data_IF_741427461404
#
_entry.id   IF_741427461404
#
_cell.length_a   1.000
_cell.length_b   1.000
_cell.length_c   1.000
_cell.angle_alpha   90.00
_cell.angle_beta   90.00
_cell.angle_gamma   90.00
#
_symmetry.space_group_name_H-M   'P 1'
#
loop_
_entity.id
_entity.type
_entity.pdbx_description
1 polymer ?
#
# COMPACT_ATOMS: atom_id res chain seq x y z
N UNK A 1 -1.26 16.91 22.75
CA UNK A 1 -1.72 15.69 21.82
C UNK A 1 0.17 15.67 21.41
N UNK A 2 0.60 14.27 21.42
CA UNK A 2 1.91 13.93 21.23
C UNK A 2 1.92 14.02 19.43
N UNK A 3 2.66 14.66 19.16
CA UNK A 3 3.41 14.47 17.79
C UNK A 3 4.26 13.46 17.84
N UNK A 4 2.89 12.87 16.39
CA UNK A 4 3.64 11.79 15.51
C UNK A 4 4.93 11.83 15.29
N UNK A 5 5.81 10.54 15.44
CA UNK A 5 7.43 10.32 15.03
C UNK A 5 7.02 11.06 13.47
N UNK A 6 8.32 11.85 13.25
CA UNK A 6 8.66 11.94 11.91
C UNK A 6 9.08 10.78 11.25
N UNK A 7 8.62 9.96 9.98
CA UNK A 7 9.37 8.87 9.55
C UNK A 7 10.45 8.98 8.60
N UNK A 8 11.34 8.02 8.94
CA UNK A 8 12.43 8.12 8.06
C UNK A 8 13.16 7.20 7.22
N UNK A 9 12.14 6.26 6.99
CA UNK A 9 11.77 5.35 6.18
C UNK A 9 10.23 5.41 5.25
N UNK A 10 10.11 4.96 4.34
CA UNK A 10 8.87 4.61 3.40
C UNK A 10 8.61 3.75 2.77
N UNK A 11 7.65 2.88 3.31
CA UNK A 11 7.40 1.56 2.75
C UNK A 11 5.97 1.94 1.74
N UNK A 12 6.42 1.73 0.41
CA UNK A 12 5.35 1.42 -0.12
C UNK A 12 4.63 0.20 -0.36
N UNK A 13 3.12 0.23 -0.29
CA UNK A 13 2.34 -1.12 -0.25
C UNK A 13 1.26 -1.08 -1.11
N UNK A 14 1.15 -2.67 -2.21
CA UNK A 14 -0.28 -2.80 -2.08
C UNK A 14 -0.41 -4.49 -2.32
N UNK A 15 -1.55 -4.77 -2.68
CA UNK A 15 -2.36 -5.80 -2.04
C UNK A 15 -3.35 -6.17 -3.27
N UNK A 16 -3.23 -7.67 -3.40
CA UNK A 16 -4.35 -8.09 -4.44
C UNK A 16 -4.97 -9.04 -3.75
N UNK A 17 -6.39 -9.28 -3.44
CA UNK A 17 -7.16 -9.64 -2.71
C UNK A 17 -7.84 -10.55 -3.38
N UNK A 18 -8.76 -11.55 -2.97
CA UNK A 18 -9.82 -12.42 -3.28
C UNK A 18 -11.45 -11.51 -3.85
N UNK A 19 -11.55 -10.42 -3.69
CA UNK A 19 -12.62 -9.60 -3.82
C UNK A 19 -12.58 -8.07 -2.97
N UNK A 20 -13.75 -7.85 -2.74
CA UNK A 20 -13.96 -6.41 -2.24
C UNK A 20 -14.53 -6.43 -0.76
N UNK A 21 -14.36 -5.54 0.13
CA UNK A 21 -14.50 -5.45 1.20
C UNK A 21 -16.03 -6.41 2.04
N UNK A 22 -17.09 -6.39 1.04
CA UNK A 22 -17.99 -6.83 1.39
C UNK A 22 -18.24 -8.70 0.73
N UNK A 23 -17.16 -8.68 0.82
CA UNK A 23 -17.20 -10.37 0.56
C UNK A 23 -16.19 -10.83 1.52
N UNK A 24 -15.60 -10.38 2.34
CA UNK A 24 -14.37 -10.57 3.75
C UNK A 24 -13.21 -10.85 2.77
N UNK A 25 -12.51 -10.22 1.75
CA UNK A 25 -11.38 -10.86 0.81
C UNK A 25 -10.46 -11.16 1.74
N UNK A 26 -9.97 -12.01 1.39
CA UNK A 26 -8.44 -12.45 1.94
C UNK A 26 -7.47 -12.15 0.69
N UNK A 27 -5.56 -11.98 1.28
CA UNK A 27 -4.90 -11.32 0.82
C UNK A 27 -4.31 -12.42 0.32
N UNK A 28 -4.32 -12.04 -1.37
CA UNK A 28 -3.18 -13.46 -2.38
C UNK A 28 -2.44 -12.64 -2.69
N UNK A 29 -1.95 -11.29 -2.90
CA UNK A 29 -0.31 -11.00 -3.34
C UNK A 29 0.15 -10.23 -2.14
N UNK A 30 0.87 -9.63 -2.23
CA UNK A 30 1.47 -8.50 -1.11
C UNK A 30 3.04 -8.29 -1.60
N UNK A 31 3.11 -6.51 -1.70
CA UNK A 31 4.17 -6.08 -2.30
C UNK A 31 4.73 -4.62 -1.25
N UNK A 32 5.71 -4.74 -0.83
CA UNK A 32 6.52 -3.52 -0.37
C UNK A 32 8.05 -3.08 -1.05
N UNK A 33 8.21 -2.02 -1.15
CA UNK A 33 9.53 -1.28 -1.68
C UNK A 33 9.73 -0.17 -0.49
N UNK A 34 10.62 -0.59 0.02
CA UNK A 34 11.14 0.69 1.36
C UNK A 34 12.39 1.42 0.15
N UNK A 35 12.02 2.83 1.01
CA UNK A 35 12.75 3.92 0.09
C UNK A 35 12.82 4.80 1.44
N UNK A 36 14.33 5.24 1.88
CA UNK A 36 14.62 6.25 2.81
C UNK A 36 14.21 7.40 2.63
N UNK A 37 13.70 8.41 3.17
CA UNK A 37 12.83 9.72 3.33
C UNK A 37 14.06 10.57 2.45
N UNK A 38 15.66 10.48 2.77
CA UNK A 38 16.23 11.21 2.23
C UNK A 38 16.32 11.35 -0.15
N UNK A 39 15.76 10.11 0.35
CA UNK A 39 15.53 9.78 -1.65
C UNK A 39 14.28 10.10 -1.89
N UNK A 40 13.72 10.32 -1.26
CA UNK A 40 12.06 11.36 -1.99
C UNK A 40 12.22 12.54 -1.45
N UNK A 41 12.89 13.04 -0.58
CA UNK A 41 12.65 14.30 -0.39
C UNK A 41 14.14 15.17 -1.64
N UNK A 42 14.86 14.48 -2.39
CA UNK A 42 15.57 15.43 -3.14
C UNK A 42 15.57 14.45 -4.35
N UNK A 43 13.92 13.88 -5.61
CA UNK A 43 14.35 13.13 -6.84
C UNK A 43 15.12 13.47 -7.56
N UNK A 44 15.51 12.80 -7.66
CA UNK A 44 16.93 12.56 -9.19
C UNK A 44 15.51 13.17 -10.31
N UNK A 45 15.79 13.69 -11.34
CA UNK A 45 14.75 13.92 -13.16
C UNK A 45 15.72 13.48 -13.45
N UNK A 46 14.99 12.89 -14.75
CA UNK A 46 15.37 13.12 -16.11
C UNK A 46 15.47 14.31 -17.28
N UNK A 47 15.48 13.65 -18.23
CA UNK A 47 15.82 15.24 -19.50
C UNK A 47 14.54 15.38 -19.66
N UNK A 48 13.97 14.96 -19.47
CA UNK A 48 12.06 15.26 -19.41
C UNK A 48 11.17 15.68 -18.55
N UNK A 49 12.64 16.03 -17.11
CA UNK A 49 11.82 17.05 -16.22
C UNK A 49 10.90 15.85 -15.16
N UNK A 50 10.66 14.91 -15.84
CA UNK A 50 10.27 13.75 -14.75
C UNK A 50 11.19 13.20 -13.66
N UNK A 51 10.42 12.72 -12.51
CA UNK A 51 11.40 11.76 -11.24
C UNK A 51 11.79 10.76 -11.70
N UNK A 52 12.71 10.51 -11.37
CA UNK A 52 13.47 9.16 -11.73
C UNK A 52 12.88 8.40 -10.25
N UNK A 53 13.11 7.03 -10.06
CA UNK A 53 13.20 6.38 -9.36
C UNK A 53 14.32 6.49 -8.43
N UNK A 54 14.05 6.55 -7.19
CA UNK A 54 15.34 6.59 -6.20
C UNK A 54 16.02 4.98 -5.96
N UNK A 55 16.98 4.69 -5.70
CA UNK A 55 17.23 3.54 -4.92
C UNK A 55 16.53 2.84 -4.04
N UNK A 56 16.13 2.09 -4.10
CA UNK A 56 14.83 0.98 -3.47
C UNK A 56 16.07 0.78 -2.82
N UNK A 57 15.59 0.71 -1.42
CA UNK A 57 16.58 0.24 -0.13
C UNK A 57 16.38 -1.48 -0.56
N UNK A 58 15.44 -2.32 -0.13
CA UNK A 58 14.82 -3.55 -0.25
C UNK A 58 13.30 -3.57 -0.31
N UNK A 59 12.93 -4.61 -1.27
CA UNK A 59 11.51 -5.14 -1.89
C UNK A 59 11.52 -6.34 -1.28
N UNK A 60 9.41 -6.80 -1.07
CA UNK A 60 9.56 -7.68 -0.74
C UNK A 60 8.06 -8.08 -1.20
N UNK A 61 8.27 -8.92 -2.00
CA UNK A 61 6.80 -9.43 -3.04
C UNK A 61 6.23 -11.33 -2.44
N UNK A 62 5.03 -11.11 -1.92
CA UNK A 62 4.83 -12.47 -1.79
C UNK A 62 3.46 -13.14 -2.25
N UNK A 63 3.19 -13.88 -3.14
CA UNK A 63 1.88 -14.55 -3.10
C UNK A 63 1.48 -15.58 -2.36
N UNK A 64 -0.07 -15.43 -1.99
CA UNK A 64 -0.33 -16.49 -0.89
C UNK A 64 -1.86 -17.59 -1.76
N UNK A 65 -2.00 -18.35 -0.79
CA UNK A 65 -3.28 -19.01 -1.40
C UNK A 65 -4.21 -19.07 -0.56
N UNK A 66 -5.19 -17.78 -0.32
CA UNK A 66 -6.20 -17.63 -0.11
C UNK A 66 -6.95 -19.04 -0.09
N UNK A 67 -8.04 -19.43 1.35
CA UNK A 67 -8.72 -20.06 1.47
C UNK A 67 -10.36 -19.57 0.93
N UNK A 68 -10.62 -18.43 0.95
CA UNK A 68 -11.62 -17.87 0.44
C UNK A 68 -11.72 -17.64 -1.56
N UNK A 69 -12.56 -18.23 -1.99
CA UNK A 69 -12.63 -17.65 -3.75
C UNK A 69 -12.72 -16.68 -4.19
N UNK A 70 -11.83 -16.54 -5.01
CA UNK A 70 -11.75 -15.13 -5.90
C UNK A 70 -13.49 -15.18 -6.53
N UNK A 71 -13.57 -13.41 -6.26
CA UNK A 71 -15.00 -13.45 -6.75
C UNK A 71 -14.24 -13.51 -8.64
N UNK A 72 -14.75 -13.53 -9.44
CA UNK A 72 -14.78 -13.78 -10.90
C UNK A 72 -14.10 -11.70 -11.30
N UNK A 73 -14.43 -10.90 -10.93
CA UNK A 73 -13.65 -9.24 -11.53
C UNK A 73 -12.66 -9.32 -10.65
N UNK A 74 -12.26 -10.09 -9.38
CA UNK A 74 -10.83 -10.07 -9.06
C UNK A 74 -10.17 -11.13 -9.76
N UNK A 75 -10.20 -12.32 -9.93
CA UNK A 75 -9.65 -12.69 -10.88
C UNK A 75 -9.44 -12.22 -11.92
N UNK A 76 -10.35 -11.81 -12.77
CA UNK A 76 -9.55 -11.33 -14.02
C UNK A 76 -9.47 -9.89 -14.21
N UNK A 77 -9.18 -9.10 -12.90
CA UNK A 77 -8.36 -7.83 -12.81
C UNK A 77 -6.93 -8.47 -12.59
N UNK A 78 -6.69 -9.21 -11.32
CA UNK A 78 -5.47 -9.29 -10.89
C UNK A 78 -4.74 -10.38 -11.94
N UNK A 79 -5.36 -11.62 -12.38
CA UNK A 79 -4.92 -12.39 -13.26
C UNK A 79 -4.76 -13.59 -12.42
N UNK A 80 -4.92 -13.20 -10.88
CA UNK A 80 -4.63 -14.37 -9.58
C UNK A 80 -5.88 -15.55 -9.81
N UNK A 81 -5.88 -17.09 -9.51
CA UNK A 81 -6.89 -17.83 -9.17
C UNK A 81 -6.78 -18.43 -8.05
N UNK A 82 -7.63 -18.93 -7.42
CA UNK A 82 -7.17 -20.39 -6.53
C UNK A 82 -6.77 -21.34 -7.10
N UNK A 83 -7.15 -21.55 -8.24
CA UNK A 83 -6.80 -23.01 -9.00
C UNK A 83 -5.31 -22.49 -9.09
N UNK A 84 -4.71 -21.49 -10.06
CA UNK A 84 -3.17 -21.48 -10.19
C UNK A 84 -2.42 -21.15 -9.09
N UNK A 85 -2.40 -20.36 -7.54
CA UNK A 85 -1.88 -20.80 -6.79
C UNK A 85 -2.26 -21.83 -6.03
N UNK A 86 -3.07 -22.63 -5.76
CA UNK A 86 -3.18 -24.14 -5.26
C UNK A 86 -2.02 -25.01 -6.14
N UNK A 87 -2.19 -24.86 -7.05
CA UNK A 87 -0.93 -25.75 -8.35
C UNK A 87 0.26 -24.90 -7.80
N UNK A 88 0.42 -23.77 -7.74
CA UNK A 88 1.95 -23.78 -7.11
C UNK A 88 2.27 -23.79 -5.47
N UNK A 89 1.29 -24.61 -5.41
CA UNK A 89 1.62 -24.83 -3.65
C UNK A 89 1.88 -23.85 -2.55
N UNK A 90 1.22 -22.91 -2.82
CA UNK A 90 1.23 -21.53 -2.06
C UNK A 90 0.91 -21.98 -0.29
N UNK A 91 0.93 -22.11 0.55
CA UNK A 91 0.27 -21.78 1.96
C UNK A 91 -0.41 -20.37 1.63
N UNK A 92 -0.94 -19.78 2.56
CA UNK A 92 -2.31 -19.03 3.13
C UNK A 92 -1.26 -17.63 3.77
N UNK A 93 -1.68 -16.67 4.19
CA UNK A 93 -1.63 -15.64 4.56
C UNK A 93 -1.22 -16.28 6.04
N UNK A 94 0.12 -16.52 6.63
CA UNK A 94 0.54 -17.35 7.82
C UNK A 94 1.34 -17.06 8.65
N UNK A 95 1.91 -17.94 9.61
CA UNK A 95 2.76 -17.16 10.62
C UNK A 95 4.25 -17.19 9.74
N UNK A 96 4.57 -17.74 8.15
CA UNK A 96 5.95 -17.27 7.84
C UNK A 96 5.72 -16.08 7.11
N UNK A 97 4.41 -15.71 6.37
CA UNK A 97 4.02 -14.39 5.63
C UNK A 97 4.28 -13.27 6.82
N UNK A 98 4.01 -13.41 8.01
CA UNK A 98 4.24 -12.42 9.43
C UNK A 98 5.84 -12.42 9.64
N UNK A 99 6.21 -13.26 9.71
CA UNK A 99 7.65 -13.49 9.89
C UNK A 99 8.30 -12.85 8.94
N UNK A 100 8.34 -13.12 7.99
CA UNK A 100 9.14 -12.18 6.44
C UNK A 100 8.89 -10.60 6.61
N UNK A 101 7.22 -10.01 6.75
CA UNK A 101 6.79 -8.80 7.21
C UNK A 101 7.76 -8.22 8.37
N UNK A 102 7.78 -8.94 9.44
CA UNK A 102 8.05 -8.26 10.56
C UNK A 102 9.81 -8.11 10.02
N UNK A 103 10.36 -9.15 9.61
CA UNK A 103 12.06 -8.70 9.42
C UNK A 103 12.10 -8.25 8.23
N UNK A 104 11.11 -8.08 7.31
CA UNK A 104 11.32 -6.69 6.02
C UNK A 104 11.42 -5.46 6.88
N UNK A 105 10.47 -4.98 7.73
CA UNK A 105 10.29 -3.79 8.56
C UNK A 105 11.34 -3.62 9.64
N UNK A 106 12.36 -4.23 10.05
CA UNK A 106 12.59 -4.07 11.55
C UNK A 106 14.19 -4.20 11.01
N UNK A 107 14.10 -4.38 9.89
CA UNK A 107 15.71 -4.14 8.70
C UNK A 107 15.85 -2.73 8.21
N UNK A 108 13.91 -1.80 8.00
CA UNK A 108 14.38 -0.60 7.65
C UNK A 108 14.60 0.12 9.02
N UNK A 109 15.20 1.48 9.05
CA UNK A 109 15.67 2.73 9.95
C UNK A 109 14.14 3.69 10.28
N UNK A 110 13.70 3.37 11.28
CA UNK A 110 12.30 3.88 12.01
C UNK A 110 12.37 5.28 12.63
N UNK A 111 11.52 5.83 12.76
CA UNK A 111 10.01 5.38 12.36
C UNK A 111 9.66 5.18 10.94
N UNK A 112 9.16 3.98 10.62
CA UNK A 112 7.83 3.66 9.73
C UNK A 112 6.98 4.13 8.82
N UNK A 113 6.69 5.01 7.98
CA UNK A 113 5.54 5.17 7.06
C UNK A 113 5.14 3.97 6.45
N UNK A 114 4.00 3.21 6.50
CA UNK A 114 3.47 2.94 5.54
C UNK A 114 2.53 3.88 4.48
N UNK A 115 2.73 3.50 3.30
CA UNK A 115 2.33 4.30 2.04
C UNK A 115 1.25 3.50 1.17
N UNK A 116 0.00 4.18 0.80
CA UNK A 116 -0.63 2.92 -0.19
C UNK A 116 -1.91 3.89 -0.44
N UNK A 117 -2.45 3.29 -1.61
CA UNK A 117 -3.31 4.36 -2.51
C UNK A 117 -4.75 3.76 -2.23
N UNK A 118 -5.88 4.73 -1.71
CA UNK A 118 -6.99 4.45 -1.07
C UNK A 118 -6.49 3.08 0.33
N UNK A 119 -6.03 3.27 0.55
CA UNK A 119 -5.35 2.44 1.92
C UNK A 119 -6.31 2.32 3.05
N UNK A 120 -6.84 3.50 3.62
CA UNK A 120 -7.52 3.67 4.96
C UNK A 120 -8.48 2.73 4.87
N UNK A 121 -9.37 2.50 3.49
CA UNK A 121 -10.98 2.36 3.31
C UNK A 121 -10.34 0.25 2.17
N UNK A 122 -8.89 -0.02 2.47
CA UNK A 122 -8.59 -1.19 2.13
C UNK A 122 -7.55 -1.92 2.03
N UNK A 123 -6.59 -1.22 1.74
CA UNK A 123 -5.01 -2.02 2.24
C UNK A 123 -4.75 -2.27 3.40
N UNK A 124 -4.96 -1.25 4.46
CA UNK A 124 -4.47 -1.19 5.66
C UNK A 124 -5.10 -1.84 6.67
N UNK A 125 -6.79 -1.53 6.54
CA UNK A 125 -7.73 -2.13 7.26
C UNK A 125 -7.45 -3.98 6.86
N UNK A 126 -7.02 -4.32 5.59
CA UNK A 126 -7.24 -5.80 5.24
C UNK A 126 -5.82 -6.49 6.25
N UNK A 127 -4.90 -5.92 5.22
CA UNK A 127 -3.52 -5.97 6.71
C UNK A 127 -3.83 -6.37 7.79
N UNK A 128 -4.50 -5.71 8.53
CA UNK A 128 -4.92 -5.34 9.90
C UNK A 128 -5.38 -6.65 10.08
N UNK A 129 -6.41 -7.12 9.41
CA UNK A 129 -7.52 -8.23 9.78
C UNK A 129 -6.66 -9.77 9.56
N UNK A 130 -5.47 -9.53 8.90
CA UNK A 130 -5.30 -10.45 8.54
C UNK A 130 -3.91 -10.96 9.54
N UNK A 131 -3.08 -9.74 10.25
CA UNK A 131 -2.36 -9.70 11.48
C UNK A 131 -3.15 -10.58 12.71
N UNK A 132 -4.68 -9.81 13.16
CA UNK A 132 -4.93 -10.02 14.24
C UNK A 132 -5.60 -11.56 13.97
N UNK A 133 -5.49 -11.93 12.99
CA UNK A 133 -6.18 -13.28 12.97
C UNK A 133 -4.77 -14.32 13.42
N UNK A 134 -3.70 -13.88 13.16
CA UNK A 134 -2.40 -14.52 13.87
C UNK A 134 -1.64 -13.50 15.44
N UNK A 135 -2.52 -13.02 15.31
CA UNK A 135 -2.34 -12.52 17.07
C UNK A 135 -0.83 -11.51 17.11
N UNK A 136 -0.72 -10.91 15.80
CA UNK A 136 0.73 -10.33 14.85
C UNK A 136 0.11 -9.04 15.04
N UNK A 137 1.57 -7.97 14.98
CA UNK A 137 1.54 -6.92 14.89
C UNK A 137 2.49 -6.35 14.36
N UNK A 138 2.54 -4.75 14.15
CA UNK A 138 3.21 -4.56 13.30
C UNK A 138 4.16 -3.71 14.30
N UNK A 139 5.61 -3.15 14.40
CA UNK A 139 6.28 -1.98 15.52
C UNK A 139 5.66 -0.53 15.99
N UNK A 140 5.77 -0.43 16.46
CA UNK A 140 4.60 0.64 17.49
C UNK A 140 4.43 1.60 17.23
N UNK A 141 5.89 2.07 16.48
CA UNK A 141 6.03 3.09 15.95
C UNK A 141 5.60 3.51 14.36
N UNK A 142 4.93 2.60 13.55
CA UNK A 142 4.61 2.36 12.54
C UNK A 142 3.46 3.34 12.49
N UNK A 143 3.51 3.99 11.56
CA UNK A 143 2.43 5.23 11.02
C UNK A 143 2.00 5.00 9.05
N UNK A 144 0.31 5.30 9.11
CA UNK A 144 0.12 5.28 7.58
C UNK A 144 0.03 6.22 7.12
N UNK A 145 0.04 6.56 5.84
CA UNK A 145 0.07 7.68 4.56
C UNK A 145 -0.93 7.20 3.38
N UNK A 146 -2.04 7.68 3.03
CA UNK A 146 -3.10 7.30 1.92
C UNK A 146 -3.38 8.49 1.31
N UNK A 147 -2.22 7.91 -0.26
CA UNK A 147 -2.07 9.21 -0.83
C UNK A 147 -3.35 9.42 -1.71
N UNK A 148 -4.44 8.62 -1.88
CA UNK A 148 -6.00 9.05 -2.17
C UNK A 148 -6.31 10.86 -1.48
N UNK A 149 -6.72 10.55 -0.49
CA UNK A 149 -7.38 11.82 0.75
C UNK A 149 -5.91 12.80 0.51
N UNK A 150 -5.05 12.74 0.35
CA UNK A 150 -4.05 13.28 0.57
C UNK A 150 -3.69 14.21 -0.15
N UNK A 151 -3.47 13.73 -2.18
CA UNK A 151 -3.79 14.42 -3.45
C UNK A 151 -4.74 14.72 -3.56
N UNK A 152 -6.19 14.52 -3.01
CA UNK A 152 -7.46 15.24 -3.15
C UNK A 152 -7.43 16.59 -2.38
N UNK A 153 -6.98 16.26 -1.11
CA UNK A 153 -6.94 17.71 0.04
C UNK A 153 -5.88 18.84 -0.97
N UNK A 154 -4.69 18.29 -1.16
CA UNK A 154 -3.46 19.10 -1.91
C UNK A 154 -4.31 19.75 -3.10
N UNK A 155 -4.99 19.08 -4.04
CA UNK A 155 -5.55 19.64 -4.91
C UNK A 155 -6.88 20.58 -4.85
N UNK A 156 -7.30 20.65 -3.94
CA UNK A 156 -8.50 21.26 -3.15
C UNK A 156 -7.83 22.56 -2.73
N UNK A 157 -6.50 22.33 -2.09
CA UNK A 157 -6.10 23.67 -1.57
C UNK A 157 -5.38 24.40 -2.66
N UNK A 158 -5.05 24.32 -4.01
CA UNK A 158 -4.37 24.61 -5.06
C UNK A 158 -6.00 25.12 -5.86
N UNK A 159 -6.87 24.90 -5.86
CA UNK A 159 -8.01 24.92 -6.60
C UNK A 159 -8.53 26.28 -6.69
N UNK A 160 -8.57 27.55 -5.49
CA UNK A 160 -9.31 28.39 -5.02
C UNK A 160 -8.86 29.37 -6.29
N UNK A 161 -8.73 29.12 -7.78
CA UNK A 161 -9.04 29.76 -8.75
C UNK A 161 -9.32 29.64 -9.53
N UNK A 162 -10.11 28.35 -10.14
CA UNK A 162 -10.27 28.07 -11.29
C UNK A 162 -11.71 27.50 -11.12
N UNK A 163 -12.91 27.78 -11.64
CA UNK A 163 -14.13 27.02 -12.23
C UNK A 163 -14.24 26.29 -13.17
N UNK A 164 -13.54 25.51 -13.50
CA UNK A 164 -13.28 24.72 -14.87
C UNK A 164 -12.61 23.33 -15.08
N UNK A 165 -12.74 22.35 -13.95
CA UNK A 165 -12.15 21.37 -14.43
C UNK A 165 -12.93 19.88 -14.45
N UNK A 166 -13.02 19.52 -15.31
CA UNK A 166 -13.78 18.31 -15.66
C UNK A 166 -13.67 17.29 -14.04
N UNK A 167 -14.37 16.61 -14.00
CA UNK A 167 -14.04 15.44 -13.06
C UNK A 167 -12.92 14.28 -12.61
N UNK A 168 -11.85 15.47 -12.26
CA UNK A 168 -10.33 14.35 -12.21
C UNK A 168 -10.74 13.10 -11.53
N UNK A 169 -9.88 11.87 -12.85
CA UNK A 169 -9.82 10.38 -11.65
C UNK A 169 -8.24 10.94 -11.07
N UNK A 170 -9.03 10.04 -9.71
CA UNK A 170 -7.71 9.85 -8.56
C UNK A 170 -7.52 8.72 -8.38
N UNK A 171 -7.65 7.41 -9.53
CA UNK A 171 -7.10 6.40 -9.62
C UNK A 171 -6.39 6.04 -9.78
N UNK A 172 -5.56 5.20 -9.19
CA UNK A 172 -3.79 5.53 -9.40
C UNK A 172 -3.20 5.27 -11.26
N UNK A 173 -3.92 4.55 -11.72
CA UNK A 173 -3.84 4.69 -12.93
C UNK A 173 -4.39 5.93 -13.74
N UNK A 174 -5.39 7.24 -13.31
CA UNK A 174 -5.45 7.76 -13.76
C UNK A 174 -4.27 9.03 -13.25
N UNK A 175 -3.52 9.11 -12.15
CA UNK A 175 -2.78 9.96 -11.43
C UNK A 175 -1.61 9.88 -12.49
N UNK A 176 -1.63 8.39 -12.48
CA UNK A 176 0.17 8.00 -13.29
C UNK A 176 -0.36 8.44 -14.71
N UNK A 177 -1.30 8.88 -15.38
CA UNK A 177 -1.68 8.74 -16.78
C UNK A 177 -1.52 10.53 -17.07
N UNK A 178 -2.19 11.45 -15.65
CA UNK A 178 -1.98 12.86 -15.89
C UNK A 178 -0.68 13.01 -15.70
N UNK A 179 0.06 12.34 -14.72
CA UNK A 179 1.59 12.76 -14.31
C UNK A 179 2.71 12.51 -15.74
N UNK A 180 2.28 11.41 -15.96
CA UNK A 180 3.63 11.20 -17.43
C UNK A 180 2.56 10.86 -18.58
N UNK A 181 2.09 11.20 -18.78
CA UNK A 181 0.89 10.86 -20.27
C UNK A 181 1.38 9.44 -20.25
N UNK A 182 1.40 8.65 -19.95
CA UNK A 182 1.27 7.25 -19.99
C UNK A 182 0.62 6.50 -19.38
N UNK A 183 0.51 4.84 -19.75
CA UNK A 183 -0.40 4.46 -19.13
C UNK A 183 0.69 3.43 -18.25
N UNK A 184 0.59 2.81 -17.00
CA UNK A 184 1.50 2.54 -16.04
C UNK A 184 1.65 0.80 -16.32
N UNK A 185 3.21 0.49 -16.51
CA UNK A 185 3.50 -1.19 -16.71
C UNK A 185 2.75 -1.87 -15.48
N UNK A 186 2.51 -3.19 -15.78
CA UNK A 186 2.32 -4.21 -15.23
C UNK A 186 0.92 -3.82 -13.68
N UNK A 187 -0.22 -3.34 -14.36
CA UNK A 187 -0.73 -2.87 -13.30
C UNK A 187 -1.98 -3.98 -12.75
N UNK A 188 -2.55 -4.12 -11.86
CA UNK A 188 -3.38 -5.25 -11.57
C UNK A 188 -2.22 -6.31 -10.97
N UNK A 189 -0.71 -5.89 -10.62
CA UNK A 189 0.00 -6.44 -9.78
C UNK A 189 0.56 -6.02 -8.67
N UNK A 190 0.45 -6.57 -7.44
CA UNK A 190 0.73 -5.36 -6.02
C UNK A 190 2.18 -4.96 -6.50
N UNK A 191 3.17 -5.80 -7.11
CA UNK A 191 4.94 -4.87 -7.22
C UNK A 191 4.73 -4.20 -8.45
N UNK A 192 3.48 -4.24 -9.29
CA UNK A 192 3.30 -3.46 -10.61
C UNK A 192 2.21 -1.78 -10.16
N UNK A 193 1.71 -2.13 -9.06
CA UNK A 193 1.09 -1.17 -8.45
C UNK A 193 1.93 0.04 -7.13
N UNK A 194 2.78 -0.97 -6.77
CA UNK A 194 3.69 -0.06 -5.84
C UNK A 194 4.44 0.79 -6.39
N UNK A 195 5.19 0.38 -7.65
CA UNK A 195 5.88 0.99 -8.81
C UNK A 195 5.54 2.37 -8.86
N UNK A 196 4.19 1.87 -9.72
CA UNK A 196 3.51 2.78 -9.98
C UNK A 196 2.71 3.73 -8.89
N UNK A 197 2.85 3.59 -7.61
CA UNK A 197 2.45 4.39 -6.64
C UNK A 197 3.61 5.12 -6.17
N UNK A 198 4.79 4.34 -6.31
CA UNK A 198 6.01 5.32 -6.05
C UNK A 198 6.27 6.45 -7.10
N UNK A 199 5.99 6.21 -8.29
CA UNK A 199 6.25 7.16 -9.35
C UNK A 199 5.18 8.42 -8.73
N UNK A 200 3.82 8.17 -8.90
CA UNK A 200 2.55 8.63 -8.64
C UNK A 200 3.23 9.87 -7.42
N UNK A 201 4.11 9.59 -6.23
CA UNK A 201 4.63 9.95 -4.87
C UNK A 201 5.31 10.85 -4.92
N UNK A 202 6.49 10.71 -6.04
CA UNK A 202 7.55 11.01 -6.48
C UNK A 202 7.47 12.11 -7.13
N UNK A 203 6.30 12.62 -7.87
CA UNK A 203 5.98 13.56 -8.74
C UNK A 203 5.68 14.75 -7.48
N UNK A 204 4.84 14.15 -6.72
CA UNK A 204 4.03 15.66 -5.59
C UNK A 204 5.05 14.72 -3.98
N UNK A 205 6.64 14.65 -4.36
CA UNK A 205 6.90 13.85 -3.23
C UNK A 205 7.10 15.40 -2.05
N UNK A 206 7.42 16.21 -2.63
CA UNK A 206 7.53 17.64 -0.93
C UNK A 206 6.14 18.03 -0.60
N UNK A 207 5.14 17.68 -1.20
CA UNK A 207 4.28 18.11 -0.71
C UNK A 207 3.53 16.48 0.01
N UNK A 208 4.00 15.56 -0.32
CA UNK A 208 2.78 14.32 0.01
C UNK A 208 3.82 14.02 1.44
N UNK A 209 5.40 14.54 1.53
CA UNK A 209 5.92 14.25 2.57
C UNK A 209 5.77 15.40 3.80
N UNK A 210 5.29 16.39 3.50
CA UNK A 210 4.89 17.49 4.44
C UNK A 210 3.23 16.99 4.90
N UNK A 211 2.64 16.25 3.78
CA UNK A 211 1.43 15.90 4.50
C UNK A 211 1.47 14.67 5.28
N UNK A 212 2.77 13.91 5.25
CA UNK A 212 2.61 12.26 5.87
C UNK A 212 3.42 12.85 7.45
N UNK A 213 4.14 14.14 7.56
CA UNK A 213 4.71 14.70 8.83
C UNK A 213 3.29 14.91 9.65
N UNK A 214 2.33 15.72 8.79
CA UNK A 214 0.98 16.22 9.26
C UNK A 214 0.22 15.81 10.12
N UNK A 215 -0.48 14.47 8.95
CA UNK A 215 -1.10 14.22 9.05
C UNK A 215 -1.71 12.12 8.84
N UNK A 216 -0.31 12.00 8.69
CA UNK A 216 -0.28 10.47 9.01
C UNK A 216 -0.90 9.81 10.43
N UNK A 217 -1.84 9.06 10.16
CA UNK A 217 -2.34 7.86 11.29
C UNK A 217 -1.42 7.00 11.83
N UNK A 218 -1.36 6.89 13.06
CA UNK A 218 -0.49 5.21 13.74
C UNK A 218 -1.48 4.43 13.38
N UNK A 219 -0.72 3.07 13.40
CA UNK A 219 -0.65 1.94 12.93
C UNK A 219 -1.93 1.79 13.64
N UNK A 220 -2.22 1.90 15.20
CA UNK A 220 -2.53 1.63 15.87
C UNK A 220 -4.26 2.05 16.21
N UNK A 221 -4.17 2.67 15.01
CA UNK A 221 -5.90 3.49 15.00
C UNK A 221 -6.15 2.85 14.02
N UNK A 222 -5.45 1.39 13.30
CA UNK A 222 -6.12 1.03 11.80
C UNK A 222 -7.28 -0.13 12.53
N UNK A 223 -8.29 0.26 12.17
CA UNK A 223 -9.02 -0.84 12.31
C UNK A 223 -9.41 -2.23 11.84
N UNK A 224 -9.65 -3.49 11.90
CA UNK A 224 -9.53 -4.49 10.71
C UNK A 224 -10.68 -4.00 10.26
N UNK A 225 -10.90 -4.52 8.72
CA UNK A 225 -11.50 -4.11 7.41
C UNK A 225 -13.31 -5.56 8.05
N UNK A 226 -12.83 -6.31 8.48
CA UNK A 226 -14.10 -7.41 9.44
C UNK A 226 -13.19 -8.17 10.38
N UNK A 227 -14.42 -8.67 11.25
CA UNK A 227 -13.99 -9.75 12.43
C UNK A 227 -13.31 -11.37 11.41
N UNK A 228 -12.26 -11.63 11.46
CA UNK A 228 -11.91 -12.67 11.45
C UNK A 228 -12.77 -14.11 12.18
N UNK A 229 -13.46 -15.02 11.46
CA UNK A 229 -13.76 -16.10 12.18
C UNK A 229 -12.86 -16.37 12.84
N UNK A 230 -13.31 -16.78 14.10
CA UNK A 230 -12.03 -17.46 15.47
C UNK A 230 -11.27 -18.66 14.68
N UNK A 231 -9.83 -18.29 14.83
CA UNK A 231 -8.93 -18.86 14.76
C UNK A 231 -8.91 -20.20 15.38
N UNK A 232 -8.53 -21.95 14.53
CA UNK A 232 -8.58 -22.81 15.22
C UNK A 232 -7.75 -22.50 16.41
N UNK A 233 -9.16 -22.63 17.61
CA UNK A 233 -8.28 -23.23 18.92
C UNK A 233 -7.20 -23.37 19.01
N UNK A 234 -5.85 -23.08 19.86
CA UNK A 234 -4.59 -23.61 19.90
C UNK A 234 -5.06 -24.50 20.78
N UNK A 235 -5.51 -26.02 20.34
CA UNK A 235 -5.75 -27.09 21.53
C UNK A 235 -4.05 -27.11 22.19
N UNK A 236 -4.10 -27.04 23.56
CA UNK A 236 -3.60 -27.31 24.84
C UNK A 236 -2.11 -28.84 24.22
#
# INVERSE_FOLDING_TARGET
>A
MSELPRAETFVFLDLEATGLPNTDPEIAEISLFAVHRSSLENPERGESGAPMLPRILDKLTLCMSPQRPFTAKASEITGLSSEGLAQCRKAGFDGAVVRSLQAFLSRQEGPICLVAHNGFDYDFPLLCTELQRLGAHLPQDTVCLDTLPALRGLDRAHSHSTRAQGRKGYSLGSLFHRYFGAEPSAAHSAEGDVHTLLLVFLHRAAELLAWADEQARSWAHIEPMYTPPDGPHAEA
#
